data_IF_401460429820
#
_entry.id   IF_401460429820
#
_cell.length_a   1.000
_cell.length_b   1.000
_cell.length_c   1.000
_cell.angle_alpha   90.00
_cell.angle_beta   90.00
_cell.angle_gamma   90.00
#
_symmetry.space_group_name_H-M   'P 1'
#
loop_
_entity.id
_entity.type
_entity.pdbx_description
1 polymer ?
#
# COMPACT_ATOMS: atom_id res chain seq x y z
N UNK A 1 57.67 6.77 -32.91
CA UNK A 1 57.38 6.65 -31.38
C UNK A 1 56.17 6.59 -30.92
N UNK A 2 55.99 5.37 -30.58
CA UNK A 2 55.08 4.60 -30.15
C UNK A 2 53.97 4.93 -29.04
N UNK A 3 52.78 5.38 -29.56
CA UNK A 3 51.99 5.67 -28.23
C UNK A 3 51.06 4.42 -27.81
N UNK A 4 51.19 3.87 -26.98
CA UNK A 4 50.35 2.77 -25.99
C UNK A 4 49.21 3.57 -25.27
N UNK A 5 47.84 3.49 -25.98
CA UNK A 5 46.84 3.08 -25.05
C UNK A 5 47.04 2.07 -23.79
N UNK A 6 46.31 2.04 -22.65
CA UNK A 6 45.85 1.08 -22.07
C UNK A 6 44.50 1.38 -21.83
N UNK A 7 43.71 0.51 -22.80
CA UNK A 7 42.30 0.54 -22.13
C UNK A 7 41.86 -0.46 -20.95
N UNK A 8 41.31 0.01 -20.04
CA UNK A 8 41.05 -0.72 -18.65
C UNK A 8 39.70 -1.11 -18.81
N UNK A 9 39.58 -2.51 -19.52
CA UNK A 9 38.59 -3.01 -19.03
C UNK A 9 37.66 -3.90 -17.79
N UNK A 10 36.21 -2.99 -17.29
CA UNK A 10 36.16 -3.33 -16.18
C UNK A 10 34.83 -4.54 -16.41
N UNK A 11 35.36 -5.40 -16.48
CA UNK A 11 34.22 -7.01 -16.63
C UNK A 11 33.37 -6.27 -15.40
N UNK A 12 32.22 -6.39 -15.76
CA UNK A 12 30.46 -5.66 -14.64
C UNK A 12 30.35 -7.38 -14.15
N UNK A 13 30.83 -8.37 -13.14
CA UNK A 13 30.20 -9.66 -12.81
C UNK A 13 28.51 -9.19 -12.60
N UNK A 14 27.79 -9.31 -13.72
CA UNK A 14 25.97 -9.22 -13.46
C UNK A 14 26.11 -10.46 -12.29
N UNK A 15 25.88 -10.82 -11.51
CA UNK A 15 24.99 -11.79 -10.66
C UNK A 15 23.68 -12.14 -10.83
N UNK A 16 23.59 -13.42 -11.94
CA UNK A 16 22.29 -14.09 -12.21
C UNK A 16 21.64 -14.65 -10.79
N UNK A 17 20.96 -13.93 -10.78
CA UNK A 17 19.62 -14.54 -9.08
C UNK A 17 18.58 -15.29 -10.24
N UNK A 18 18.86 -16.88 -9.99
CA UNK A 18 18.44 -17.57 -10.15
C UNK A 18 16.59 -17.72 -9.92
N UNK A 19 16.13 -17.21 -10.82
CA UNK A 19 14.71 -17.50 -10.67
C UNK A 19 14.08 -19.33 -10.17
N UNK A 20 14.49 -19.23 -9.10
CA UNK A 20 13.90 -20.82 -8.63
C UNK A 20 12.29 -20.89 -9.08
N UNK A 21 12.11 -21.87 -9.88
CA UNK A 21 10.59 -22.37 -9.73
C UNK A 21 9.85 -22.05 -8.72
N UNK A 22 9.01 -21.61 -8.10
CA UNK A 22 8.04 -21.53 -7.06
C UNK A 22 6.99 -22.66 -7.35
N UNK A 23 7.68 -23.66 -6.44
CA UNK A 23 6.50 -24.59 -6.20
C UNK A 23 5.49 -24.17 -5.14
N UNK A 24 4.39 -24.01 -5.66
CA UNK A 24 2.97 -23.96 -4.94
C UNK A 24 2.81 -25.38 -4.60
N UNK A 25 3.14 -25.69 -3.42
CA UNK A 25 2.41 -26.88 -2.64
C UNK A 25 1.57 -26.44 -1.95
N UNK A 26 0.23 -25.68 -3.04
CA UNK A 26 -1.10 -25.41 -1.92
C UNK A 26 -1.11 -27.58 -1.71
N UNK A 27 -0.73 -27.27 -0.49
CA UNK A 27 -1.28 -28.70 0.33
C UNK A 27 -2.88 -28.97 0.22
N UNK A 28 -3.37 -29.67 -1.15
CA UNK A 28 -4.81 -29.97 -1.41
C UNK A 28 -4.97 -30.08 -0.11
N UNK A 29 -5.85 -29.34 0.93
CA UNK A 29 -7.00 -30.41 1.57
C UNK A 29 -8.20 -31.01 1.05
N UNK A 30 -8.11 -32.06 1.57
CA UNK A 30 -8.68 -33.07 0.76
C UNK A 30 -10.01 -32.75 0.10
N UNK A 31 -9.92 -32.89 -1.27
CA UNK A 31 -11.18 -32.82 -1.87
C UNK A 31 -12.23 -33.77 -1.65
N UNK A 32 -13.77 -33.48 -1.12
CA UNK A 32 -14.33 -34.45 -1.00
C UNK A 32 -15.77 -33.11 -0.57
N UNK A 33 -16.61 -32.77 -1.79
CA UNK A 33 -18.11 -32.83 -1.38
C UNK A 33 -17.88 -31.29 -0.63
N UNK A 34 -19.03 -30.71 -1.16
CA UNK A 34 -19.91 -29.59 -0.92
C UNK A 34 -19.84 -28.45 -1.81
N UNK A 35 -20.59 -28.00 -2.94
CA UNK A 35 -20.91 -26.85 -3.19
C UNK A 35 -20.92 -25.61 -2.05
N UNK A 36 -19.93 -24.84 -1.70
CA UNK A 36 -20.50 -24.28 -0.76
C UNK A 36 -21.33 -23.31 -0.70
N UNK A 37 -22.28 -23.63 0.41
CA UNK A 37 -24.11 -23.21 -0.16
C UNK A 37 -24.06 -21.53 0.37
N UNK A 38 -24.37 -21.13 -0.93
CA UNK A 38 -24.54 -19.56 -0.45
C UNK A 38 -24.90 -18.75 0.75
N UNK A 39 -25.62 -19.77 1.70
CA UNK A 39 -25.82 -19.46 3.13
C UNK A 39 -24.36 -19.25 3.62
N UNK A 40 -23.72 -20.10 3.85
CA UNK A 40 -22.52 -20.35 4.37
C UNK A 40 -20.92 -19.02 4.10
N UNK A 41 -21.41 -18.63 3.20
CA UNK A 41 -20.58 -17.51 2.34
C UNK A 41 -21.47 -16.00 2.90
N UNK A 42 -22.81 -16.24 2.80
CA UNK A 42 -23.87 -15.16 3.82
C UNK A 42 -23.22 -15.12 4.87
N UNK A 43 -23.18 -16.04 5.90
CA UNK A 43 -22.68 -16.05 7.33
C UNK A 43 -21.37 -15.74 7.47
N UNK A 44 -20.09 -16.47 6.97
CA UNK A 44 -18.86 -16.16 7.09
C UNK A 44 -18.79 -14.37 6.84
N UNK A 45 -19.60 -13.88 5.53
CA UNK A 45 -19.41 -12.66 5.34
C UNK A 45 -19.99 -11.78 6.83
N UNK A 46 -21.60 -12.46 7.18
CA UNK A 46 -21.31 -11.37 8.19
C UNK A 46 -21.03 -11.64 9.78
N UNK A 47 -20.27 -12.98 10.30
CA UNK A 47 -19.30 -12.85 10.78
C UNK A 47 -18.30 -12.03 10.62
N UNK A 48 -17.19 -12.16 9.35
CA UNK A 48 -16.46 -11.04 8.95
C UNK A 48 -17.08 -9.60 9.56
N UNK A 49 -18.25 -9.06 9.50
CA UNK A 49 -18.27 -7.96 9.74
C UNK A 49 -18.71 -7.44 11.25
N UNK A 50 -19.39 -8.63 11.79
CA UNK A 50 -19.64 -8.02 13.36
C UNK A 50 -17.99 -8.48 14.24
N UNK A 51 -17.17 -9.08 13.39
CA UNK A 51 -15.91 -9.55 13.93
C UNK A 51 -14.87 -7.88 13.86
N UNK A 52 -14.92 -7.23 12.51
CA UNK A 52 -14.67 -5.87 12.56
C UNK A 52 -15.26 -5.12 12.98
N UNK A 53 -16.92 -4.94 13.96
CA UNK A 53 -17.24 -4.02 14.36
C UNK A 53 -16.72 -3.69 15.99
N UNK A 54 -16.38 -4.39 16.44
CA UNK A 54 -15.00 -4.48 18.20
C UNK A 54 -13.62 -4.09 17.49
N UNK A 55 -13.00 -4.24 16.44
CA UNK A 55 -11.59 -4.37 16.05
C UNK A 55 -11.58 -3.57 14.87
N UNK A 56 -12.35 -2.29 15.09
CA UNK A 56 -12.41 -0.79 14.08
C UNK A 56 -12.01 -0.07 15.26
N UNK A 57 -10.59 0.78 15.03
CA UNK A 57 -10.04 1.97 15.99
C UNK A 57 -10.23 3.11 15.15
N UNK A 58 -11.10 4.21 15.80
CA UNK A 58 -10.66 5.62 15.14
C UNK A 58 -9.69 6.02 15.73
N UNK A 59 -8.55 6.81 15.17
CA UNK A 59 -7.38 7.08 15.73
C UNK A 59 -6.95 8.85 14.87
N UNK A 60 -6.37 8.92 15.58
CA UNK A 60 -5.24 10.01 14.69
C UNK A 60 -3.87 9.38 14.26
N UNK A 61 -3.91 8.36 13.04
CA UNK A 61 -2.79 8.00 12.14
C UNK A 61 -1.61 9.02 11.96
N UNK A 62 -1.63 10.33 12.32
CA UNK A 62 -0.54 11.17 12.08
C UNK A 62 -0.15 11.76 13.80
N UNK A 63 -0.45 11.39 15.06
CA UNK A 63 0.27 11.74 16.12
C UNK A 63 1.38 11.35 16.12
N UNK A 64 2.03 11.42 17.21
CA UNK A 64 3.62 11.25 17.87
C UNK A 64 3.55 9.79 18.07
N UNK A 65 4.55 8.85 16.98
CA UNK A 65 4.82 7.67 17.48
C UNK A 65 3.39 6.77 16.71
N UNK A 66 2.66 7.63 16.34
CA UNK A 66 1.71 6.51 15.31
C UNK A 66 2.84 6.08 13.86
N UNK A 67 2.02 5.13 13.05
CA UNK A 67 2.39 4.52 12.15
C UNK A 67 2.83 5.74 10.87
N UNK A 68 1.79 6.56 10.92
CA UNK A 68 2.02 7.83 9.46
C UNK A 68 2.31 9.08 10.46
N UNK A 69 3.20 9.12 11.28
CA UNK A 69 3.49 10.33 12.10
C UNK A 69 3.52 11.50 10.95
N UNK A 70 3.23 12.85 11.40
CA UNK A 70 3.45 13.62 10.43
C UNK A 70 3.65 15.05 11.07
N UNK A 71 5.29 15.56 10.69
CA UNK A 71 6.08 16.49 11.32
C UNK A 71 4.65 17.76 11.03
N UNK A 72 4.37 18.76 11.79
CA UNK A 72 3.45 20.05 12.08
C UNK A 72 3.80 20.94 10.80
N UNK A 73 5.50 21.39 10.97
CA UNK A 73 6.38 22.30 10.69
C UNK A 73 5.99 22.03 8.62
N UNK A 74 6.53 20.86 8.71
CA UNK A 74 6.80 19.89 7.16
C UNK A 74 5.20 19.96 6.73
N UNK A 75 3.65 19.73 7.53
CA UNK A 75 2.55 19.58 6.94
C UNK A 75 2.44 21.84 6.31
N UNK A 76 2.59 22.16 7.37
CA UNK A 76 2.68 23.44 7.07
C UNK A 76 3.10 24.42 5.62
N UNK A 77 4.49 23.60 5.31
CA UNK A 77 5.38 23.98 4.90
C UNK A 77 4.36 23.54 3.26
N UNK A 78 4.23 22.22 3.28
CA UNK A 78 3.51 21.31 2.38
C UNK A 78 1.96 22.21 1.66
N UNK A 79 1.58 22.36 3.25
CA UNK A 79 0.48 23.29 2.67
C UNK A 79 0.32 24.78 1.95
N UNK A 80 1.30 25.69 2.44
CA UNK A 80 1.74 26.72 1.82
C UNK A 80 2.54 26.92 0.49
N UNK A 81 2.91 25.46 -0.28
CA UNK A 81 4.01 25.10 -1.04
C UNK A 81 2.42 24.81 -2.23
N UNK A 82 1.51 24.14 -2.09
CA UNK A 82 -0.40 24.01 -2.09
C UNK A 82 -0.76 25.32 -2.82
N UNK A 83 -1.04 25.52 -1.89
CA UNK A 83 -1.32 27.22 -2.14
C UNK A 83 -0.71 28.15 -2.81
N UNK A 84 0.31 28.42 -2.63
CA UNK A 84 1.04 29.60 -2.89
C UNK A 84 1.85 29.35 -4.55
N UNK A 85 2.32 28.12 -5.15
CA UNK A 85 2.91 27.76 -6.73
C UNK A 85 1.50 26.88 -7.20
N UNK A 86 0.88 26.16 -6.63
CA UNK A 86 -0.03 24.95 -7.22
C UNK A 86 -1.26 25.71 -7.12
N UNK A 87 -1.61 26.76 -6.91
CA UNK A 87 -3.34 27.25 -6.82
C UNK A 87 -4.16 26.32 -5.93
N UNK A 88 -3.67 25.27 -5.09
CA UNK A 88 -4.36 24.77 -4.59
C UNK A 88 -4.77 24.21 -3.17
N UNK A 89 -6.32 24.24 -3.01
CA UNK A 89 -6.56 24.83 -1.56
C UNK A 89 -8.26 23.99 -1.81
N UNK A 90 -8.53 23.80 -0.29
CA UNK A 90 -10.30 22.88 -0.40
C UNK A 90 -11.07 23.92 -1.39
N UNK A 91 -11.01 25.30 -1.61
CA UNK A 91 -11.90 25.53 -2.10
C UNK A 91 -11.54 25.74 -3.20
N UNK A 92 -9.83 25.90 -4.28
CA UNK A 92 -9.90 25.54 -5.31
C UNK A 92 -9.64 24.53 -6.25
N UNK A 93 -9.83 23.35 -5.12
CA UNK A 93 -9.76 21.79 -5.62
C UNK A 93 -10.85 21.72 -6.28
N UNK A 94 -11.69 21.81 -5.57
CA UNK A 94 -12.96 21.39 -6.01
C UNK A 94 -13.55 22.44 -7.24
N UNK A 95 -14.14 21.81 -8.58
CA UNK A 95 -14.43 23.01 -9.05
C UNK A 95 -15.12 21.76 -10.70
N UNK A 96 -15.82 22.62 -11.62
CA UNK A 96 -16.04 21.90 -12.87
C UNK A 96 -14.92 21.36 -14.10
N UNK A 97 -13.58 22.39 -13.79
CA UNK A 97 -13.05 22.16 -14.58
C UNK A 97 -12.04 21.10 -15.22
N UNK A 98 -11.85 20.75 -16.22
CA UNK A 98 -10.90 19.98 -16.28
C UNK A 98 -9.64 19.25 -15.61
N UNK A 99 -9.36 18.15 -14.75
CA UNK A 99 -8.15 17.97 -14.04
C UNK A 99 -6.92 17.73 -14.96
N UNK A 100 -5.93 17.96 -14.15
CA UNK A 100 -4.27 17.80 -15.13
C UNK A 100 -3.31 17.40 -14.17
N UNK A 101 -2.53 17.11 -14.53
CA UNK A 101 -1.33 16.57 -13.48
C UNK A 101 -0.90 17.88 -12.57
N UNK A 102 -0.42 18.99 -13.26
CA UNK A 102 -0.40 20.30 -13.03
C UNK A 102 -1.05 21.10 -12.25
N UNK A 103 -2.74 20.67 -12.25
CA UNK A 103 -3.89 21.55 -11.72
C UNK A 103 -4.63 20.34 -11.70
N UNK A 104 -4.72 19.98 -10.36
CA UNK A 104 -5.82 18.70 -10.19
C UNK A 104 -6.61 19.18 -9.66
N UNK A 105 -8.17 18.70 -9.96
CA UNK A 105 -9.99 19.21 -9.64
C UNK A 105 -10.74 17.93 -9.83
N UNK A 106 -11.25 18.43 -8.77
CA UNK A 106 -12.51 17.67 -8.26
C UNK A 106 -13.67 18.05 -8.91
N UNK A 107 -14.65 17.60 -9.18
CA UNK A 107 -16.21 17.94 -9.54
C UNK A 107 -16.56 17.56 -7.32
N UNK A 108 -17.48 18.62 -6.89
CA UNK A 108 -17.36 18.58 -5.83
C UNK A 108 -18.29 16.93 -5.58
N UNK A 109 -18.54 16.03 -6.75
CA UNK A 109 -18.89 14.17 -6.62
C UNK A 109 -18.34 13.69 -7.82
N UNK A 110 -18.40 12.58 -8.17
CA UNK A 110 -18.84 11.70 -8.70
C UNK A 110 -19.59 10.51 -9.00
N UNK A 111 -20.69 11.01 -10.24
CA UNK A 111 -21.56 9.84 -10.55
C UNK A 111 -21.39 8.77 -10.97
N UNK A 112 -19.73 8.88 -11.62
CA UNK A 112 -19.37 7.36 -12.28
C UNK A 112 -18.04 7.38 -11.46
N UNK A 113 -17.76 6.26 -10.90
CA UNK A 113 -16.69 5.92 -10.01
C UNK A 113 -14.93 5.80 -11.31
N UNK A 114 -15.51 5.29 -12.06
CA UNK A 114 -14.09 5.20 -12.93
C UNK A 114 -13.40 6.93 -13.48
N UNK A 115 -14.72 7.86 -13.54
CA UNK A 115 -14.11 9.08 -13.49
C UNK A 115 -13.32 9.66 -12.51
N UNK A 116 -13.28 9.46 -11.25
CA UNK A 116 -12.79 9.62 -10.23
C UNK A 116 -11.14 9.24 -10.19
N UNK A 117 -10.90 8.34 -11.11
CA UNK A 117 -9.39 7.66 -10.76
C UNK A 117 -8.45 8.65 -10.85
N UNK A 118 -8.39 9.30 -12.44
CA UNK A 118 -7.57 10.14 -12.80
C UNK A 118 -7.24 11.34 -11.56
N UNK A 119 -8.21 12.08 -11.32
CA UNK A 119 -8.48 13.36 -10.93
C UNK A 119 -8.28 13.01 -9.21
N UNK A 120 -8.58 11.89 -8.85
CA UNK A 120 -8.14 11.80 -7.39
C UNK A 120 -6.77 11.34 -7.55
N UNK A 121 -5.60 10.98 -8.59
CA UNK A 121 -4.17 10.44 -8.77
C UNK A 121 -3.32 11.89 -8.61
N UNK A 122 -4.23 12.81 -9.99
CA UNK A 122 -3.46 13.63 -9.40
C UNK A 122 -3.41 14.87 -8.36
N UNK A 123 -4.64 14.66 -7.92
CA UNK A 123 -4.76 15.69 -6.45
C UNK A 123 -3.63 14.56 -5.69
N UNK A 124 -3.58 13.47 -5.20
CA UNK A 124 -2.83 12.97 -4.32
C UNK A 124 -1.21 12.85 -4.39
N UNK A 125 -0.81 13.42 -6.31
CA UNK A 125 0.42 13.04 -6.89
C UNK A 125 1.02 14.63 -6.41
N UNK A 126 -0.03 15.70 -7.03
CA UNK A 126 0.21 16.82 -6.83
C UNK A 126 0.76 17.32 -4.76
N UNK A 127 -0.18 16.51 -3.80
CA UNK A 127 0.80 16.48 -2.51
C UNK A 127 2.53 15.90 -2.36
N UNK A 128 2.06 14.98 -3.47
CA UNK A 128 3.59 14.47 -2.92
C UNK A 128 4.70 14.84 -3.76
N UNK A 129 4.17 15.55 -4.49
CA UNK A 129 4.82 16.71 -5.32
C UNK A 129 5.67 17.46 -4.35
N UNK A 130 4.70 18.22 -3.87
CA UNK A 130 4.96 19.57 -2.94
C UNK A 130 5.66 19.33 -1.72
N UNK A 131 5.35 17.98 -1.00
CA UNK A 131 5.62 17.06 -0.20
C UNK A 131 7.49 16.97 -0.33
N UNK A 132 7.72 16.39 -1.88
CA UNK A 132 9.17 15.72 -1.67
C UNK A 132 10.15 17.10 -1.87
N UNK A 133 9.47 18.25 -2.36
CA UNK A 133 9.82 19.51 -2.18
C UNK A 133 10.20 19.97 -1.07
N UNK A 134 9.36 19.84 -0.17
CA UNK A 134 9.27 20.48 1.37
C UNK A 134 10.10 19.83 2.39
N UNK A 135 10.28 18.43 2.07
CA UNK A 135 10.95 17.35 2.80
C UNK A 135 12.17 16.89 2.26
N UNK A 136 13.28 17.28 3.85
CA UNK A 136 14.62 17.78 3.13
C UNK A 136 15.10 16.26 2.18
N UNK A 137 15.64 16.46 1.13
CA UNK A 137 16.49 15.67 0.43
C UNK A 137 17.75 14.80 1.27
N UNK A 138 18.20 15.49 2.85
CA UNK A 138 19.29 14.91 3.33
C UNK A 138 18.75 13.79 4.47
N UNK A 139 17.12 13.52 4.24
CA UNK A 139 17.31 12.60 4.87
C UNK A 139 16.10 11.54 4.15
N UNK A 140 17.06 10.25 4.12
CA UNK A 140 16.21 9.20 3.40
C UNK A 140 15.24 8.40 4.06
N UNK A 141 13.97 8.28 3.07
CA UNK A 141 13.15 8.01 3.41
C UNK A 141 12.50 6.69 2.76
N UNK A 142 12.00 5.72 3.14
CA UNK A 142 11.80 4.70 2.58
C UNK A 142 10.59 4.70 1.42
N UNK A 143 9.54 5.61 1.68
CA UNK A 143 8.41 5.73 0.48
C UNK A 143 8.69 7.38 -0.34
N UNK A 144 10.31 7.26 -0.29
CA UNK A 144 10.72 8.78 -1.25
C UNK A 144 10.24 8.45 -2.26
N UNK A 145 9.83 7.87 -3.40
CA UNK A 145 9.78 7.45 -4.65
C UNK A 145 8.03 7.70 -5.10
N UNK A 146 7.61 7.51 -3.80
CA UNK A 146 6.50 6.86 -3.83
C UNK A 146 4.92 8.08 -4.96
N UNK A 147 4.44 7.53 -5.84
CA UNK A 147 3.46 8.04 -6.68
C UNK A 147 2.24 7.18 -7.35
N UNK A 148 1.65 7.81 -7.15
CA UNK A 148 -0.12 6.95 -7.17
C UNK A 148 -0.45 7.04 -9.17
N UNK A 149 -0.91 5.80 -9.80
CA UNK A 149 -1.65 5.26 -10.76
C UNK A 149 -2.54 5.16 -10.71
N UNK A 150 -3.82 5.45 -11.41
CA UNK A 150 -5.18 4.97 -12.52
C UNK A 150 -4.51 3.94 -12.66
N UNK A 151 -5.18 2.30 -11.70
CA UNK A 151 -4.67 0.87 -12.19
C UNK A 151 -5.83 0.35 -12.82
N UNK A 152 -6.73 0.04 -12.10
CA UNK A 152 -8.57 -0.37 -13.06
C UNK A 152 -8.38 -1.63 -13.40
N UNK A 153 -7.35 -2.47 -13.12
CA UNK A 153 -7.01 -3.71 -13.77
C UNK A 153 -7.16 -5.07 -12.94
N UNK A 154 -6.70 -6.45 -13.73
CA UNK A 154 -6.60 -7.37 -13.02
C UNK A 154 -5.27 -7.36 -12.09
N UNK A 155 -5.10 -7.87 -10.78
CA UNK A 155 -3.73 -8.31 -10.58
C UNK A 155 -3.21 -9.64 -10.82
N UNK A 156 -2.09 -9.64 -10.78
CA UNK A 156 -1.32 -10.98 -11.57
C UNK A 156 -1.57 -11.97 -11.10
N UNK A 157 -2.07 -12.32 -9.84
CA UNK A 157 -2.18 -13.07 -8.78
C UNK A 157 -3.45 -13.08 -8.08
N UNK A 158 -4.07 -14.25 -7.48
CA UNK A 158 -5.17 -15.02 -7.51
C UNK A 158 -5.06 -15.17 -5.88
N UNK A 159 -4.96 -14.44 -4.73
CA UNK A 159 -4.70 -15.09 -3.46
C UNK A 159 -5.56 -15.42 -2.54
N UNK A 160 -6.44 -16.81 -2.63
CA UNK A 160 -7.12 -17.23 -2.03
C UNK A 160 -9.01 -17.09 -2.67
N UNK A 161 -8.86 -16.57 -4.09
CA UNK A 161 -9.93 -15.58 -4.39
C UNK A 161 -9.80 -16.47 -6.06
N UNK A 162 -11.11 -17.16 -6.59
CA UNK A 162 -11.83 -17.55 -7.12
C UNK A 162 -11.22 -16.31 -8.67
N UNK A 163 -11.00 -15.57 -8.37
CA UNK A 163 -11.29 -14.08 -9.78
C UNK A 163 -10.11 -13.08 -9.07
N UNK A 164 -9.12 -12.63 -10.29
CA UNK A 164 -8.81 -11.82 -9.98
C UNK A 164 -8.81 -10.38 -9.12
N UNK A 165 -8.03 -9.96 -8.45
CA UNK A 165 -8.56 -8.44 -7.62
C UNK A 165 -7.99 -7.73 -8.67
N UNK A 166 -8.79 -6.40 -8.35
CA UNK A 166 -8.84 -4.77 -9.57
C UNK A 166 -8.81 -3.91 -8.33
N UNK A 167 -7.52 -2.91 -7.68
CA UNK A 167 -7.74 -2.01 -7.45
C UNK A 167 -8.33 -0.89 -8.25
N UNK A 168 -8.51 -0.17 -7.83
CA UNK A 168 -8.79 1.30 -8.70
C UNK A 168 -7.39 2.10 -8.86
N UNK A 169 -6.59 2.54 -7.75
CA UNK A 169 -5.57 2.88 -7.78
C UNK A 169 -4.32 2.48 -7.14
N UNK A 170 -3.07 2.33 -7.62
CA UNK A 170 -2.10 2.01 -6.33
C UNK A 170 -1.26 2.81 -6.49
N UNK A 171 -0.20 3.28 -5.14
CA UNK A 171 0.51 4.06 -4.91
C UNK A 171 1.94 3.24 -4.94
N UNK A 172 2.70 3.12 -5.98
CA UNK A 172 3.94 2.46 -6.61
C UNK A 172 5.46 3.47 -5.82
N UNK A 173 6.08 2.86 -5.84
CA UNK A 173 7.76 3.88 -5.49
C UNK A 173 8.68 3.59 -7.12
N UNK A 174 7.91 3.88 -8.01
CA UNK A 174 8.19 3.88 -9.70
C UNK A 174 7.44 5.20 -9.81
N UNK A 175 8.14 5.73 -10.96
CA UNK A 175 8.29 6.88 -11.52
C UNK A 175 6.86 6.71 -12.91
N UNK A 176 6.67 5.42 -13.08
CA UNK A 176 5.85 5.40 -14.62
C UNK A 176 5.43 3.77 -13.88
N UNK A 177 4.33 3.75 -14.84
CA UNK A 177 3.40 2.26 -14.98
C UNK A 177 2.89 2.46 -16.39
N UNK A 178 3.67 1.23 -16.99
CA UNK A 178 2.65 0.89 -18.52
C UNK A 178 1.62 0.81 -18.50
N UNK A 179 0.89 1.31 -19.48
CA UNK A 179 -0.49 1.05 -19.78
C UNK A 179 -0.86 -0.49 -20.06
N UNK A 180 -0.14 -1.84 -19.81
CA UNK A 180 -0.26 -3.30 -19.90
C UNK A 180 0.04 -3.39 -19.13
N UNK A 181 1.42 -3.07 -17.96
CA UNK A 181 2.13 -3.71 -16.95
C UNK A 181 0.56 -3.89 -16.06
N UNK A 182 0.64 -5.45 -15.54
CA UNK A 182 -0.10 -5.92 -14.79
C UNK A 182 0.78 -6.17 -13.30
N UNK A 183 0.34 -5.58 -12.42
CA UNK A 183 1.36 -5.64 -11.39
C UNK A 183 0.71 -7.20 -9.83
N UNK A 184 1.55 -7.45 -9.18
CA UNK A 184 1.59 -8.56 -8.88
C UNK A 184 2.03 -8.29 -7.13
N UNK A 185 0.81 -8.86 -6.39
CA UNK A 185 0.66 -8.52 -5.16
C UNK A 185 1.86 -8.83 -3.63
N UNK A 186 3.02 -9.39 -4.90
CA UNK A 186 4.69 -9.62 -4.44
C UNK A 186 5.52 -8.11 -5.04
N UNK A 187 4.65 -7.67 -5.84
CA UNK A 187 5.27 -6.37 -6.16
C UNK A 187 6.26 -5.28 -5.16
N UNK A 188 7.69 -5.18 -5.24
CA UNK A 188 8.17 -4.13 -3.82
C UNK A 188 8.13 -2.98 -4.43
N UNK A 189 7.45 -2.36 -5.34
CA UNK A 189 7.01 -0.94 -5.35
C UNK A 189 5.83 -0.84 -5.00
N UNK A 190 4.97 -1.88 -4.94
CA UNK A 190 3.55 -1.44 -4.14
C UNK A 190 3.92 -1.14 -2.69
N UNK A 191 3.23 -0.03 -2.72
CA UNK A 191 3.13 0.50 -1.27
C UNK A 191 1.85 0.68 -0.61
N UNK A 192 1.16 1.44 -1.76
CA UNK A 192 -0.52 2.18 -0.83
C UNK A 192 -1.46 1.69 -2.25
N UNK A 193 -2.61 1.19 -1.50
CA UNK A 193 -3.46 0.98 -2.28
C UNK A 193 -4.71 1.76 -2.09
N UNK A 194 -5.53 2.37 -3.70
CA UNK A 194 -6.37 3.20 -2.90
C UNK A 194 -7.80 2.89 -3.36
N UNK A 195 -8.51 2.28 -2.94
CA UNK A 195 -10.32 1.92 -3.63
C UNK A 195 -10.71 3.05 -3.29
N UNK A 196 -12.11 3.48 -4.69
CA UNK A 196 -13.05 4.37 -4.39
C UNK A 196 -14.45 3.48 -4.90
N UNK A 197 -15.13 4.07 -3.67
CA UNK A 197 -16.65 3.37 -4.05
C UNK A 197 -17.59 4.47 -3.59
N UNK A 198 -18.94 4.38 -3.91
CA UNK A 198 -19.81 5.30 -2.89
C UNK A 198 -20.76 4.60 -1.73
N UNK A 199 -19.94 3.59 -1.43
CA UNK A 199 -20.04 3.07 -0.15
C UNK A 199 -19.61 2.46 0.76
N UNK A 200 -19.42 3.32 1.84
CA UNK A 200 -18.13 2.83 2.74
C UNK A 200 -18.02 1.21 3.29
N UNK A 201 -19.09 0.38 3.20
CA UNK A 201 -19.20 -1.11 3.73
C UNK A 201 -18.59 -1.39 2.49
N UNK A 202 -18.60 -1.14 1.49
CA UNK A 202 -17.99 -1.98 0.74
C UNK A 202 -16.48 -1.49 0.08
N UNK A 203 -15.90 -0.04 0.19
CA UNK A 203 -14.36 0.70 0.40
C UNK A 203 -13.90 -0.47 1.82
N UNK A 204 -14.29 -0.89 2.30
CA UNK A 204 -13.42 -1.34 3.66
C UNK A 204 -13.65 -3.17 3.38
N UNK A 205 -14.87 -3.49 3.07
CA UNK A 205 -14.80 -4.74 2.70
C UNK A 205 -13.34 -5.26 1.99
N UNK A 206 -13.65 -4.41 0.27
CA UNK A 206 -12.74 -4.69 -0.82
C UNK A 206 -10.87 -4.13 -0.43
N UNK A 207 -11.24 -3.34 0.33
CA UNK A 207 -9.32 -2.90 1.15
C UNK A 207 -9.52 -3.78 1.82
N UNK A 208 -10.26 -4.38 3.04
CA UNK A 208 -9.65 -5.51 3.87
C UNK A 208 -8.96 -6.92 3.08
N UNK A 209 -10.03 -7.15 1.73
CA UNK A 209 -9.22 -7.82 0.78
C UNK A 209 -8.12 -7.72 0.41
N UNK A 210 -7.88 -6.68 -0.07
CA UNK A 210 -6.19 -6.32 -0.47
C UNK A 210 -5.51 -6.26 0.48
N UNK A 211 -5.94 -6.03 1.54
CA UNK A 211 -4.90 -5.95 2.67
C UNK A 211 -4.25 -7.28 3.40
N UNK A 212 -5.30 -8.39 3.09
CA UNK A 212 -5.68 -9.41 3.24
C UNK A 212 -4.27 -10.35 2.33
N UNK A 213 -4.19 -9.85 0.63
CA UNK A 213 -3.45 -10.31 -0.10
C UNK A 213 -2.30 -9.86 0.26
N UNK A 214 -2.01 -8.30 0.48
CA UNK A 214 -0.80 -7.91 0.14
C UNK A 214 0.23 -8.44 2.13
N UNK A 215 -0.59 -9.00 3.14
CA UNK A 215 -0.04 -9.52 4.23
C UNK A 215 0.47 -10.50 4.12
N UNK A 216 -0.20 -11.47 3.41
CA UNK A 216 -0.19 -13.09 2.98
C UNK A 216 1.47 -13.20 2.17
N UNK A 217 1.27 -12.27 1.39
CA UNK A 217 2.42 -12.41 0.60
C UNK A 217 3.84 -11.74 1.20
N UNK A 218 3.98 -10.90 1.69
CA UNK A 218 5.48 -10.16 2.37
C UNK A 218 5.06 -10.59 3.72
N UNK A 219 5.00 -11.75 4.04
CA UNK A 219 5.39 -12.53 5.70
C UNK A 219 5.88 -11.04 6.54
N UNK A 220 6.80 -10.54 6.17
CA UNK A 220 7.69 -9.50 6.95
C UNK A 220 6.47 -8.33 7.36
N UNK A 221 5.75 -8.11 6.74
CA UNK A 221 4.48 -6.99 7.09
C UNK A 221 3.95 -7.11 8.32
N UNK A 222 3.73 -6.51 9.02
CA UNK A 222 2.76 -6.24 9.93
C UNK A 222 1.62 -5.47 9.81
N UNK A 223 1.92 -4.40 8.83
CA UNK A 223 0.30 -3.70 8.88
C UNK A 223 0.46 -3.56 6.62
N UNK A 224 -0.41 -2.65 6.60
CA UNK A 224 -0.81 -2.36 4.95
C UNK A 224 -1.63 -1.16 5.40
N UNK A 225 -0.81 -0.38 4.68
CA UNK A 225 -1.26 0.97 4.35
C UNK A 225 -2.59 1.22 3.25
N UNK A 226 -3.86 1.67 3.48
CA UNK A 226 -4.96 2.26 2.12
C UNK A 226 -5.24 3.22 2.39
N UNK A 227 -6.11 3.61 1.41
CA UNK A 227 -7.19 4.69 1.46
C UNK A 227 -8.42 4.42 0.81
N UNK A 228 -9.18 4.93 1.70
CA UNK A 228 -10.59 4.73 1.12
C UNK A 228 -11.16 6.09 0.74
N UNK A 229 -11.86 5.70 -0.67
CA UNK A 229 -12.63 7.62 -1.32
C UNK A 229 -13.80 7.18 -1.72
N UNK A 230 -14.65 7.67 -0.87
CA UNK A 230 -16.02 7.99 -1.24
C UNK A 230 -16.14 9.18 -2.05
N UNK A 231 -16.60 8.55 -3.28
CA UNK A 231 -16.59 9.87 -4.54
C UNK A 231 -17.66 10.44 -4.79
N UNK A 232 -18.98 9.98 -3.75
CA UNK A 232 -20.03 10.92 -4.13
C UNK A 232 -19.67 11.99 -3.41
N UNK A 233 -19.23 11.60 -1.58
CA UNK A 233 -19.24 12.58 -0.85
C UNK A 233 -17.65 13.31 -1.11
N UNK A 234 -16.68 12.82 -1.90
CA UNK A 234 -15.92 13.68 -1.59
C UNK A 234 -15.09 13.01 -0.38
N UNK A 235 -15.43 12.20 0.65
CA UNK A 235 -14.52 11.86 1.47
C UNK A 235 -13.94 10.63 1.67
N UNK A 236 -12.60 11.04 2.75
CA UNK A 236 -11.47 9.96 2.74
C UNK A 236 -11.31 9.31 3.88
N UNK A 237 -10.68 7.90 3.89
CA UNK A 237 -10.14 7.53 4.91
C UNK A 237 -8.86 7.01 5.31
N UNK A 238 -7.73 7.46 5.86
CA UNK A 238 -7.05 6.57 5.51
C UNK A 238 -6.97 5.20 6.19
N UNK A 239 -6.62 4.16 6.12
CA UNK A 239 -6.74 2.66 7.09
C UNK A 239 -5.58 2.05 7.09
N UNK A 240 -5.18 1.46 7.89
CA UNK A 240 -4.36 0.86 8.52
C UNK A 240 -4.56 -0.55 8.82
N UNK A 241 -4.71 -1.76 8.02
CA UNK A 241 -4.58 -2.79 8.88
C UNK A 241 -3.90 -3.35 9.03
N UNK A 242 -4.03 -4.14 10.11
CA UNK A 242 -2.95 -4.72 10.77
C UNK A 242 -3.54 -6.15 11.29
N UNK A 243 -2.42 -7.09 12.51
CA UNK A 243 -3.23 -8.48 12.43
C UNK A 243 -4.25 -8.20 13.84
N UNK A 244 -4.30 -7.01 14.35
CA UNK A 244 -5.29 -6.89 15.76
C UNK A 244 -6.79 -6.57 15.16
N UNK A 245 -6.54 -6.22 13.63
CA UNK A 245 -7.54 -4.90 13.38
C UNK A 245 -7.86 -4.35 12.49
N UNK A 246 -8.08 -3.48 12.22
CA UNK A 246 -7.75 -2.10 11.33
C UNK A 246 -7.90 -0.96 11.97
N UNK A 247 -7.09 0.11 12.25
CA UNK A 247 -7.04 1.35 12.91
C UNK A 247 -6.99 2.54 11.57
N UNK A 248 -8.35 3.12 11.63
CA UNK A 248 -8.80 4.23 10.26
C UNK A 248 -9.21 5.52 11.26
N UNK A 249 -8.25 6.94 10.39
CA UNK A 249 -8.69 8.36 10.24
C UNK A 249 -10.31 7.96 10.36
N UNK A 250 -10.75 8.82 11.39
CA UNK A 250 -12.11 10.03 10.85
C UNK A 250 -12.31 10.04 9.30
N UNK A 251 -13.57 10.14 9.06
CA UNK A 251 -14.06 10.83 8.39
C UNK A 251 -13.15 11.84 7.66
N UNK A 252 -12.48 12.51 6.83
CA UNK A 252 -12.16 13.52 6.16
C UNK A 252 -12.41 13.66 4.86
N UNK A 253 -13.11 14.93 5.18
CA UNK A 253 -14.05 15.64 3.56
C UNK A 253 -13.33 16.83 3.02
N UNK A 254 -12.83 16.32 1.52
CA UNK A 254 -12.13 17.41 0.84
C UNK A 254 -12.68 18.67 0.87
N UNK A 255 -13.75 19.08 1.17
CA UNK A 255 -14.62 20.23 1.43
C UNK A 255 -14.63 21.14 2.56
N UNK A 256 -14.10 20.67 3.54
CA UNK A 256 -13.83 21.87 4.50
C UNK A 256 -12.54 21.69 4.55
N UNK A 257 -12.15 22.84 5.36
CA UNK A 257 -10.69 22.91 5.11
C UNK A 257 -9.69 21.88 5.88
N UNK A 258 -10.58 21.95 7.30
CA UNK A 258 -9.91 21.23 7.86
C UNK A 258 -9.85 19.35 7.43
N UNK A 259 -10.84 19.00 6.53
CA UNK A 259 -10.13 17.85 5.78
C UNK A 259 -9.51 17.79 5.05
N UNK A 260 -9.23 19.02 4.10
CA UNK A 260 -8.05 19.17 3.11
C UNK A 260 -7.14 18.72 3.84
N UNK A 261 -6.47 19.90 5.00
CA UNK A 261 -5.74 20.04 6.02
C UNK A 261 -4.91 18.39 6.29
N UNK A 262 -6.25 17.92 7.03
CA UNK A 262 -5.47 16.34 7.67
C UNK A 262 -5.41 15.28 6.55
N UNK A 263 -6.04 15.49 5.20
CA UNK A 263 -5.98 14.33 4.04
C UNK A 263 -3.91 14.86 3.65
N UNK A 264 -3.14 16.04 3.64
CA UNK A 264 -2.15 17.03 3.35
C UNK A 264 -1.23 15.59 4.75
N UNK A 265 -2.06 15.98 5.71
CA UNK A 265 -1.06 15.56 7.16
C UNK A 265 -0.73 14.47 6.95
N UNK A 266 -2.12 13.57 6.74
CA UNK A 266 -1.74 11.82 6.19
C UNK A 266 -0.59 12.04 4.78
N UNK A 267 -1.03 11.83 3.70
CA UNK A 267 -0.16 11.56 2.63
C UNK A 267 1.54 12.46 3.19
N UNK A 268 2.05 13.18 3.89
CA UNK A 268 2.93 13.80 4.47
C UNK A 268 3.62 12.55 5.47
N UNK A 269 2.57 12.05 5.92
CA UNK A 269 3.01 11.58 7.22
C UNK A 269 3.68 9.84 6.52
N UNK A 270 2.55 9.17 5.48
CA UNK A 270 3.21 8.23 4.66
C UNK A 270 4.59 8.52 3.79
N UNK A 271 4.78 9.85 3.39
CA UNK A 271 5.97 10.06 2.87
C UNK A 271 7.24 9.87 3.62
N UNK A 272 6.45 10.43 4.98
CA UNK A 272 7.56 10.46 6.16
C UNK A 272 7.87 9.29 6.96
N UNK A 273 7.98 8.14 6.48
CA UNK A 273 8.05 7.04 7.02
C UNK A 273 9.59 6.59 6.37
N UNK A 274 10.59 6.72 7.53
CA UNK A 274 11.91 6.82 7.51
C UNK A 274 12.40 5.43 6.65
N UNK A 275 12.47 3.99 7.36
CA UNK A 275 13.01 2.96 6.57
C UNK A 275 11.92 1.99 6.71
N UNK A 276 12.57 0.77 6.40
CA UNK A 276 11.81 -0.49 5.91
C UNK A 276 10.97 -0.66 7.13
N UNK A 277 11.69 -0.91 9.12
CA UNK A 277 11.11 -1.64 9.81
C UNK A 277 10.11 -0.04 10.02
N UNK A 278 9.87 0.99 10.15
CA UNK A 278 8.95 2.17 10.58
C UNK A 278 7.65 1.73 9.14
N UNK A 279 7.76 1.04 8.26
CA UNK A 279 7.24 0.69 7.55
C UNK A 279 6.74 -0.67 7.50
N UNK A 280 6.77 -1.37 8.71
CA UNK A 280 6.38 -2.38 9.21
C UNK A 280 6.86 -3.54 8.37
N UNK A 281 8.03 -3.70 8.21
CA UNK A 281 8.75 -4.32 7.21
C UNK A 281 9.55 -5.31 8.68
N UNK A 282 9.57 -6.66 9.13
CA UNK A 282 10.60 -7.25 9.81
C UNK A 282 11.63 -7.57 9.21
N UNK A 283 13.01 -7.15 9.73
CA UNK A 283 14.11 -7.06 9.49
C UNK A 283 14.75 -8.24 9.39
N UNK A 284 14.34 -8.92 10.46
CA UNK A 284 14.54 -10.30 11.02
C UNK A 284 14.49 -11.54 10.01
N UNK A 285 13.98 -10.83 8.73
CA UNK A 285 13.24 -11.99 8.12
C UNK A 285 13.63 -11.15 6.43
N UNK A 286 14.38 -12.19 5.73
CA UNK A 286 15.18 -11.65 3.86
C UNK A 286 14.37 -12.60 3.14
N UNK A 287 13.56 -12.96 1.99
CA UNK A 287 13.48 -13.70 1.46
C UNK A 287 13.12 -15.23 2.45
N UNK A 288 13.70 -16.24 1.65
CA UNK A 288 13.38 -17.27 2.66
C UNK A 288 14.63 -17.76 4.46
N UNK A 289 14.91 -16.40 4.32
CA UNK A 289 15.73 -16.74 5.50
C UNK A 289 15.67 -16.01 6.91
N UNK A 290 15.48 -16.68 7.80
CA UNK A 290 14.99 -16.15 9.13
C UNK A 290 16.20 -16.27 9.85
N UNK A 291 16.30 -15.05 11.03
CA UNK A 291 17.55 -14.09 11.70
C UNK A 291 16.99 -14.17 12.97
N UNK A 292 17.28 -15.49 13.56
CA UNK A 292 17.16 -15.87 15.28
C UNK A 292 18.06 -15.96 15.99
N UNK A 293 18.44 -15.21 17.23
CA UNK A 293 19.51 -15.13 18.00
C UNK A 293 21.12 -14.70 17.33
N UNK A 294 20.74 -13.84 16.25
CA UNK A 294 21.84 -13.46 15.42
C UNK A 294 22.74 -14.89 14.42
N UNK A 295 21.75 -15.66 14.44
CA UNK A 295 21.76 -16.89 13.68
C UNK A 295 21.00 -16.81 12.40
N UNK A 296 21.40 -16.95 10.92
CA UNK A 296 20.37 -17.29 9.78
C UNK A 296 19.99 -18.92 9.57
N UNK A 297 18.48 -18.83 9.53
CA UNK A 297 18.18 -19.95 9.01
C UNK A 297 17.61 -19.73 8.07
N UNK A 298 17.55 -20.62 7.04
CA UNK A 298 17.17 -21.01 5.91
C UNK A 298 15.63 -22.07 5.93
N UNK A 299 14.30 -21.37 5.33
CA UNK A 299 13.43 -21.85 5.50
C UNK A 299 13.17 -22.96 4.56
N UNK A 300 13.55 -24.20 4.99
CA UNK A 300 13.39 -25.37 3.84
C UNK A 300 11.94 -25.79 3.22
N UNK A 301 10.94 -25.73 4.30
CA UNK A 301 9.79 -25.59 3.97
C UNK A 301 8.40 -25.52 4.82
N UNK A 302 7.80 -24.98 4.10
CA UNK A 302 6.41 -24.57 5.06
C UNK A 302 5.77 -25.96 6.28
N UNK A 303 5.67 -25.98 7.15
CA UNK A 303 4.80 -26.66 7.86
C UNK A 303 3.18 -26.48 7.79
N UNK A 304 3.01 -25.36 8.36
CA UNK A 304 1.49 -24.79 8.65
C UNK A 304 1.61 -23.37 7.88
N UNK A 305 1.00 -22.89 7.54
CA UNK A 305 0.43 -21.10 7.45
C UNK A 305 -0.71 -21.04 7.15
N UNK A 306 -1.20 -19.91 8.25
CA UNK A 306 -2.49 -19.23 7.90
C UNK A 306 -2.21 -17.74 7.57
N UNK A 307 -3.52 -17.81 6.74
CA UNK A 307 -3.89 -16.18 5.63
C UNK A 307 -5.02 -15.93 6.35
N UNK A 308 -4.46 -14.59 7.25
CA UNK A 308 -6.29 -13.63 7.98
C UNK A 308 -5.14 -12.30 7.93
N UNK A 309 -6.45 -11.55 7.43
CA UNK A 309 -6.28 -10.10 8.14
C UNK A 309 -6.29 -9.83 9.28
N UNK A 310 -7.08 -10.65 10.38
CA UNK A 310 -7.40 -10.39 11.78
C UNK A 310 -6.82 -11.68 12.33
N UNK A 311 -6.61 -11.42 13.33
CA UNK A 311 -6.04 -12.53 14.50
C UNK A 311 -4.51 -13.03 14.18
N UNK A 312 -4.46 -14.58 14.49
CA UNK A 312 -2.93 -15.16 14.81
C UNK A 312 -3.01 -15.32 12.82
N UNK A 313 -1.86 -14.71 12.64
CA UNK A 313 -1.43 -15.30 11.21
C UNK A 313 -0.17 -16.48 11.02
N UNK A 314 -0.34 -17.17 11.52
CA UNK A 314 0.25 -18.49 12.47
C UNK A 314 1.22 -19.07 11.62
N UNK A 315 2.69 -19.02 11.26
CA UNK A 315 3.47 -19.73 10.33
C UNK A 315 4.15 -20.56 11.16
N UNK A 316 4.15 -22.13 10.49
CA UNK A 316 5.02 -22.98 11.50
C UNK A 316 6.13 -23.41 9.92
N UNK A 317 7.28 -23.54 10.14
CA UNK A 317 8.36 -23.63 8.82
C UNK A 317 9.28 -24.81 9.80
N UNK A 318 9.49 -26.03 8.54
CA UNK A 318 10.83 -26.51 9.04
C UNK A 318 11.87 -25.48 8.47
N UNK A 319 13.18 -25.23 9.54
CA UNK A 319 14.38 -24.52 9.26
C UNK A 319 15.67 -25.14 9.41
N UNK A 320 16.73 -24.62 8.83
CA UNK A 320 17.98 -25.41 8.89
C UNK A 320 19.00 -24.28 8.63
N UNK A 321 20.32 -24.61 9.67
CA UNK A 321 20.68 -24.04 10.10
C UNK A 321 21.73 -23.03 8.56
N UNK A 322 21.76 -22.13 8.21
CA UNK A 322 22.86 -21.23 7.35
C UNK A 322 23.68 -20.47 7.66
N UNK A 323 25.05 -20.88 6.49
CA UNK A 323 25.85 -19.97 6.61
C UNK A 323 26.24 -18.95 6.13
N UNK A 324 25.27 -18.64 5.07
CA UNK A 324 24.53 -17.01 4.49
C UNK A 324 25.51 -15.81 5.75
N UNK A 325 26.43 -14.85 5.40
CA UNK A 325 25.92 -13.50 5.71
C UNK A 325 25.30 -13.02 4.83
N UNK A 326 24.43 -11.85 5.72
CA UNK A 326 23.64 -11.01 5.65
C UNK A 326 24.02 -9.78 5.05
#
# INVERSE_FOLDING_TARGET
>A
MSSNSIAVDTQGTVSEHQSSPRFSSATSSPAGLGGSDPIVQSEMMARILHEFSDATFFVDLTAEGAPLQADSSKVRQVLNRLRDHDNITHTTLLGNNLSTEDAPRLPKGFTVERYSYAPLTHFLNAIVHAAKECLTPWTPRHLSNLRFHPYDKDMLDTIDSKKPLKPDILGLLRSSLPPQEKISWNDRDLAVIVEVKNEPLKLVKQLSTYARCFLSIDRRRSFSITIAFDQRTSKMHFIVFHRSGLSSSHELSLRSEAGFQSIVKHIVGILSIPDEEAFGLDRTRSGNVHRINNRNYEIVRPIHTRVCVRGRATAVYGIRGAELSF
#
